data_IF_518108391470
#
_entry.id   IF_518108391470
#
_cell.length_a   1.000
_cell.length_b   1.000
_cell.length_c   1.000
_cell.angle_alpha   90.00
_cell.angle_beta   90.00
_cell.angle_gamma   90.00
#
_symmetry.space_group_name_H-M   'P 1'
#
loop_
_entity.id
_entity.type
_entity.pdbx_description
1 polymer ?
#
# COMPACT_ATOMS: atom_id res chain seq x y z
N UNK A 1 -15.56 6.63 -12.82
CA UNK A 1 -14.47 8.00 -12.08
C UNK A 1 -13.68 8.19 -13.37
N UNK A 2 -13.32 7.67 -14.25
CA UNK A 2 -12.67 8.26 -15.58
C UNK A 2 -13.83 8.71 -16.61
N UNK A 3 -14.54 8.38 -16.63
CA UNK A 3 -15.26 9.05 -17.59
C UNK A 3 -15.81 10.41 -16.84
N UNK A 4 -16.00 10.56 -15.45
CA UNK A 4 -16.71 12.32 -14.82
C UNK A 4 -15.11 12.89 -15.09
N UNK A 5 -13.85 12.40 -14.32
CA UNK A 5 -12.55 13.63 -14.82
C UNK A 5 -12.23 13.87 -16.11
N UNK A 6 -12.80 13.19 -17.26
CA UNK A 6 -12.39 13.51 -18.64
C UNK A 6 -13.66 14.97 -18.65
N UNK A 7 -14.54 14.44 -18.69
CA UNK A 7 -15.72 15.45 -18.59
C UNK A 7 -15.48 16.89 -17.95
N UNK A 8 -14.87 16.31 -16.82
CA UNK A 8 -14.39 17.49 -15.76
C UNK A 8 -13.30 18.46 -16.41
N UNK A 9 -12.47 18.07 -16.94
CA UNK A 9 -11.31 18.37 -17.70
C UNK A 9 -11.67 19.20 -19.14
N UNK A 10 -12.58 18.87 -19.66
CA UNK A 10 -12.68 19.08 -20.70
C UNK A 10 -13.43 20.53 -20.77
N UNK A 11 -14.28 21.23 -19.08
CA UNK A 11 -14.93 22.09 -19.16
C UNK A 11 -13.84 23.06 -18.60
N UNK A 12 -12.51 23.06 -18.47
CA UNK A 12 -11.18 24.10 -18.51
C UNK A 12 -11.81 25.01 -17.20
N UNK A 13 -12.50 24.73 -16.45
CA UNK A 13 -12.79 25.69 -15.09
C UNK A 13 -11.96 25.49 -13.98
N UNK A 14 -10.62 26.73 -13.62
CA UNK A 14 -9.86 26.85 -12.51
C UNK A 14 -10.27 25.85 -11.31
N UNK A 15 -11.46 26.51 -10.85
CA UNK A 15 -11.93 25.53 -9.43
C UNK A 15 -12.30 23.98 -9.41
N UNK A 16 -12.59 23.43 -11.09
CA UNK A 16 -12.40 22.39 -10.50
C UNK A 16 -11.15 21.28 -10.68
N UNK A 17 -10.00 21.99 -10.64
CA UNK A 17 -8.44 21.77 -10.12
C UNK A 17 -7.86 21.42 -8.46
N UNK A 18 -9.12 22.25 -8.28
CA UNK A 18 -8.51 22.07 -6.09
C UNK A 18 -9.89 20.77 -5.16
N UNK A 19 -10.91 20.54 -6.53
CA UNK A 19 -11.42 19.01 -5.73
C UNK A 19 -12.56 18.59 -7.27
N UNK A 20 -12.51 18.12 -7.90
CA UNK A 20 -13.37 17.68 -9.26
C UNK A 20 -14.91 16.95 -8.31
N UNK A 21 -14.22 16.49 -7.77
CA UNK A 21 -15.66 15.46 -6.24
C UNK A 21 -16.58 16.59 -5.76
N UNK A 22 -15.56 17.07 -5.26
CA UNK A 22 -16.43 18.34 -4.49
C UNK A 22 -17.14 19.18 -5.57
N UNK A 23 -16.60 19.78 -6.38
CA UNK A 23 -17.77 20.79 -7.56
C UNK A 23 -18.70 19.84 -7.88
N UNK A 24 -18.45 18.84 -8.51
CA UNK A 24 -19.42 17.94 -8.78
C UNK A 24 -20.50 17.54 -8.23
N UNK A 25 -20.22 17.35 -6.98
CA UNK A 25 -21.17 17.11 -5.54
C UNK A 25 -22.15 18.98 -5.70
N UNK A 26 -21.52 19.91 -5.47
CA UNK A 26 -22.21 21.19 -5.13
C UNK A 26 -23.11 21.13 -6.48
N UNK A 27 -23.13 20.63 -7.82
CA UNK A 27 -24.15 20.79 -8.62
C UNK A 27 -25.21 19.67 -9.07
N UNK A 28 -25.03 18.96 -8.25
CA UNK A 28 -26.61 18.15 -7.67
C UNK A 28 -27.47 18.55 -7.59
N UNK A 29 -28.36 18.23 -6.88
CA UNK A 29 -29.72 18.67 -6.68
C UNK A 29 -29.34 17.58 -5.32
N UNK A 30 -30.08 18.13 -4.20
CA UNK A 30 -29.64 17.78 -2.55
C UNK A 30 -30.23 16.25 -2.68
N UNK A 31 -30.96 15.73 -3.22
CA UNK A 31 -31.42 14.27 -2.68
C UNK A 31 -30.48 13.29 -3.20
N UNK A 32 -29.88 13.63 -4.71
CA UNK A 32 -28.72 12.90 -5.51
C UNK A 32 -27.18 13.22 -4.59
N UNK A 33 -26.73 14.09 -4.22
CA UNK A 33 -26.04 14.74 -3.75
C UNK A 33 -25.64 13.77 -2.33
N UNK A 34 -26.98 13.47 -1.70
CA UNK A 34 -26.82 13.16 -0.38
C UNK A 34 -26.43 11.71 -0.49
N UNK A 35 -27.28 11.09 -1.77
CA UNK A 35 -26.85 9.79 -2.09
C UNK A 35 -25.51 9.19 -2.59
N UNK A 36 -24.89 10.64 -3.26
CA UNK A 36 -23.55 10.25 -3.22
C UNK A 36 -22.51 10.25 -2.49
N UNK A 37 -22.74 10.74 -1.51
CA UNK A 37 -22.04 11.21 -0.08
C UNK A 37 -22.52 9.93 0.25
N UNK A 38 -23.30 9.54 0.31
CA UNK A 38 -23.56 8.04 1.33
C UNK A 38 -22.96 6.76 0.94
N UNK A 39 -23.00 6.91 -0.44
CA UNK A 39 -22.00 6.06 -1.56
C UNK A 39 -21.01 6.14 -1.23
N UNK A 40 -20.09 7.08 -0.92
CA UNK A 40 -18.75 7.65 -1.24
C UNK A 40 -18.29 7.11 0.66
N UNK A 41 -19.45 7.16 1.71
CA UNK A 41 -18.42 6.91 2.95
C UNK A 41 -18.95 5.48 3.05
N UNK A 42 -19.53 4.82 3.00
CA UNK A 42 -19.88 3.64 2.50
C UNK A 42 -18.75 2.82 1.68
N UNK A 43 -18.03 3.27 0.95
CA UNK A 43 -16.83 2.66 -0.03
C UNK A 43 -15.83 3.11 0.71
N UNK A 44 -15.85 4.44 1.69
CA UNK A 44 -14.27 4.60 2.11
C UNK A 44 -14.77 3.19 3.44
N UNK A 45 -15.83 3.44 4.05
CA UNK A 45 -15.83 2.66 5.81
C UNK A 45 -15.04 0.87 4.99
N UNK A 46 -15.99 0.88 4.15
CA UNK A 46 -16.00 -1.05 3.05
C UNK A 46 -14.04 -1.05 3.43
N UNK A 47 -13.88 -0.21 2.63
CA UNK A 47 -11.91 -0.10 2.33
C UNK A 47 -11.29 -0.19 4.07
N UNK A 48 -11.74 0.85 4.28
CA UNK A 48 -10.64 1.26 5.62
C UNK A 48 -10.55 -0.06 6.59
N UNK A 49 -11.96 -0.79 6.73
CA UNK A 49 -12.25 -1.91 7.43
C UNK A 49 -11.67 -3.13 7.20
N UNK A 50 -11.87 -3.52 5.74
CA UNK A 50 -10.72 -4.26 5.13
C UNK A 50 -9.24 -4.24 5.36
N UNK A 51 -9.11 -2.87 5.29
CA UNK A 51 -7.36 -2.53 5.40
C UNK A 51 -7.37 -3.12 6.95
N UNK A 52 -7.36 -2.10 7.89
CA UNK A 52 -7.16 -2.47 9.55
C UNK A 52 -7.60 -4.21 9.54
N UNK A 53 -8.31 -5.00 8.84
CA UNK A 53 -8.66 -6.38 9.67
C UNK A 53 -7.64 -7.17 8.86
N UNK A 54 -7.03 -6.87 7.56
CA UNK A 54 -5.95 -7.61 6.93
C UNK A 54 -4.68 -7.27 7.65
N UNK A 55 -4.68 -5.91 7.95
CA UNK A 55 -3.19 -5.95 9.01
C UNK A 55 -3.01 -6.15 10.25
N UNK A 56 -4.83 -6.20 10.97
CA UNK A 56 -4.33 -7.04 11.97
C UNK A 56 -4.48 -8.52 12.21
N UNK A 57 -4.93 -9.26 10.94
CA UNK A 57 -4.50 -10.66 11.12
C UNK A 57 -3.16 -10.98 10.74
N UNK A 58 -2.47 -10.22 9.58
CA UNK A 58 -1.26 -10.67 9.57
C UNK A 58 -0.22 -10.68 10.37
N UNK A 59 -0.25 -9.35 11.57
CA UNK A 59 0.59 -9.26 12.75
C UNK A 59 0.15 -10.22 13.75
N UNK A 60 -1.36 -10.32 13.91
CA UNK A 60 -1.76 -11.91 14.91
C UNK A 60 -1.46 -12.86 14.70
N UNK A 61 -1.90 -13.52 13.04
CA UNK A 61 -1.43 -14.44 12.96
C UNK A 61 -0.07 -15.29 12.53
N UNK A 62 0.29 -13.69 11.55
CA UNK A 62 2.13 -14.16 11.32
C UNK A 62 2.95 -14.02 12.19
N UNK A 63 2.81 -12.92 12.67
CA UNK A 63 3.68 -12.48 13.74
C UNK A 63 3.81 -13.07 15.27
N UNK A 64 2.50 -12.43 15.84
CA UNK A 64 2.18 -13.21 17.27
C UNK A 64 2.43 -14.28 17.42
N UNK A 65 1.39 -15.41 16.21
CA UNK A 65 0.91 -16.58 16.73
C UNK A 65 2.36 -17.65 15.93
N UNK A 66 3.29 -16.97 15.65
CA UNK A 66 4.74 -17.74 14.88
C UNK A 66 5.59 -17.58 16.31
N UNK A 67 5.64 -16.15 16.98
CA UNK A 67 6.43 -16.31 18.16
C UNK A 67 6.01 -17.40 19.24
N UNK A 68 4.55 -17.07 19.98
CA UNK A 68 4.26 -17.86 20.72
C UNK A 68 2.78 -18.71 20.17
N UNK A 69 3.55 -20.29 20.01
CA UNK A 69 2.22 -21.23 19.14
C UNK A 69 1.06 -21.57 20.53
N UNK A 70 1.33 -21.11 21.64
CA UNK A 70 0.26 -21.81 22.17
C UNK A 70 -1.16 -21.01 23.22
N UNK A 71 -0.81 -19.91 22.41
CA UNK A 71 -1.99 -18.57 22.90
C UNK A 71 -3.01 -18.94 23.06
N UNK A 72 -3.80 -19.14 23.96
CA UNK A 72 -5.04 -19.52 24.13
C UNK A 72 -6.35 -18.40 22.58
N UNK A 73 -7.26 -19.27 21.79
CA UNK A 73 -7.86 -18.21 20.65
C UNK A 73 -8.26 -17.00 21.60
N UNK A 74 -9.18 -17.24 23.21
CA UNK A 74 -9.87 -16.21 23.17
C UNK A 74 -8.56 -14.92 23.62
N UNK A 75 -7.82 -15.07 23.97
CA UNK A 75 -6.52 -13.87 24.09
C UNK A 75 -5.80 -13.48 22.49
N UNK A 76 -5.95 -14.27 21.84
CA UNK A 76 -5.98 -14.24 20.16
C UNK A 76 -6.84 -12.80 19.77
N UNK A 77 -8.17 -13.20 20.12
CA UNK A 77 -8.99 -12.00 19.87
C UNK A 77 -9.42 -11.10 20.61
N UNK A 78 -9.05 -10.93 21.83
CA UNK A 78 -8.44 -9.94 22.05
C UNK A 78 -7.54 -8.56 22.04
N UNK A 79 -6.59 -9.41 21.91
CA UNK A 79 -5.46 -8.77 21.01
C UNK A 79 -5.58 -8.24 19.67
N UNK A 80 -6.12 -8.89 19.04
CA UNK A 80 -6.69 -8.22 17.81
C UNK A 80 -7.81 -7.13 18.17
N UNK A 81 -8.49 -7.37 19.06
CA UNK A 81 -9.21 -5.97 18.97
C UNK A 81 -8.84 -5.01 19.19
N UNK A 82 -7.61 -4.77 20.78
CA UNK A 82 -6.63 -3.77 21.15
C UNK A 82 -5.85 -3.40 19.82
N UNK A 83 -4.94 -3.98 18.89
CA UNK A 83 -4.85 -3.95 17.78
C UNK A 83 -5.37 -2.99 16.70
N UNK A 84 -6.52 -3.71 16.55
CA UNK A 84 -7.63 -2.95 16.07
C UNK A 84 -7.87 -1.74 16.18
N UNK A 85 -7.74 -1.34 17.46
CA UNK A 85 -8.08 0.04 17.84
C UNK A 85 -7.16 1.29 18.08
N UNK A 86 -5.74 0.80 18.09
CA UNK A 86 -4.52 1.12 18.20
C UNK A 86 -4.26 1.19 16.33
N UNK A 87 -4.49 0.67 15.85
CA UNK A 87 -4.14 0.97 14.59
C UNK A 87 -4.94 2.14 14.00
N UNK A 88 -6.44 2.21 14.36
CA UNK A 88 -7.38 3.24 13.75
C UNK A 88 -6.70 4.50 14.75
N UNK A 89 -6.89 4.39 15.78
CA UNK A 89 -5.90 5.82 16.56
C UNK A 89 -4.59 6.21 15.63
N UNK A 90 -3.76 5.55 15.22
CA UNK A 90 -3.09 5.86 14.83
C UNK A 90 -2.47 6.53 13.39
N UNK A 91 -3.92 5.57 12.74
CA UNK A 91 -4.23 6.04 11.62
C UNK A 91 -4.76 7.22 11.69
N UNK A 92 -5.86 7.89 12.79
CA UNK A 92 -6.30 9.20 13.31
C UNK A 92 -5.31 9.87 13.32
N UNK A 93 -4.76 10.02 14.10
CA UNK A 93 -3.38 10.91 14.34
C UNK A 93 -2.30 11.56 13.08
N UNK A 94 -2.16 10.13 12.27
CA UNK A 94 -1.45 10.78 10.99
C UNK A 94 -2.51 11.65 10.20
N UNK A 95 -3.87 11.53 10.01
CA UNK A 95 -4.52 12.12 9.30
C UNK A 95 -4.86 13.43 10.08
N UNK A 96 -4.61 13.54 10.91
CA UNK A 96 -4.70 15.26 11.61
C UNK A 96 -3.67 15.85 11.29
N UNK A 97 -2.37 15.03 11.28
CA UNK A 97 -0.74 15.76 10.94
C UNK A 97 -0.83 16.10 9.72
N UNK A 98 -1.13 14.76 8.47
CA UNK A 98 -0.64 15.09 7.45
C UNK A 98 -2.32 15.63 6.71
N UNK A 99 -2.42 16.54 5.46
CA UNK A 99 -3.17 17.26 5.08
C UNK A 99 -3.17 16.55 3.74
N UNK A 100 -2.06 16.08 3.04
CA UNK A 100 -2.13 15.80 1.36
C UNK A 100 -2.07 14.32 1.50
N UNK A 101 -2.99 14.09 1.46
CA UNK A 101 -3.52 12.55 1.34
C UNK A 101 -3.37 11.83 0.12
N UNK A 102 -3.24 12.69 -0.93
CA UNK A 102 -2.97 12.19 -2.40
C UNK A 102 -1.28 11.46 -2.68
N UNK A 103 -0.72 12.22 -2.40
CA UNK A 103 0.46 12.17 -2.50
C UNK A 103 1.20 11.05 -1.29
N UNK A 104 0.41 11.11 0.29
CA UNK A 104 0.81 9.79 1.02
C UNK A 104 0.08 8.43 0.12
N UNK A 105 -0.96 9.15 -0.71
CA UNK A 105 -1.50 7.40 -1.08
C UNK A 105 -0.70 6.61 -2.27
N UNK A 106 0.33 7.80 -3.34
CA UNK A 106 0.55 7.60 -4.34
C UNK A 106 1.98 6.76 -3.90
N UNK A 107 2.96 7.36 -2.54
CA UNK A 107 3.95 7.22 -1.80
C UNK A 107 3.54 5.82 -1.28
N UNK A 108 2.55 5.46 -0.65
CA UNK A 108 2.46 4.22 -0.32
C UNK A 108 2.15 2.90 -1.15
N UNK A 109 1.77 3.08 -2.15
CA UNK A 109 1.93 2.68 -3.08
C UNK A 109 3.13 2.21 -4.40
N UNK A 110 3.40 3.22 -4.01
CA UNK A 110 5.16 3.27 -4.77
C UNK A 110 5.96 2.19 -3.74
N UNK A 111 6.05 2.31 -2.55
CA UNK A 111 7.05 1.75 -1.77
C UNK A 111 6.34 0.37 -1.56
N UNK A 112 4.95 0.15 -1.50
CA UNK A 112 4.12 -1.50 -1.57
C UNK A 112 4.55 -1.94 -3.16
N UNK A 113 4.85 -1.21 -4.31
CA UNK A 113 5.15 -1.83 -5.25
C UNK A 113 6.57 -2.29 -5.12
N UNK A 114 7.96 -1.49 -4.85
CA UNK A 114 8.76 -1.51 -4.93
C UNK A 114 9.49 -2.82 -3.99
N UNK A 115 8.38 -3.20 -2.90
CA UNK A 115 9.35 -4.18 -1.86
C UNK A 115 8.18 -5.69 -3.01
N UNK A 116 7.46 -5.48 -3.42
CA UNK A 116 6.58 -6.65 -3.84
C UNK A 116 6.62 -6.66 -4.87
N UNK A 117 6.48 -6.19 -6.29
CA UNK A 117 5.92 -6.54 -7.48
C UNK A 117 7.34 -7.39 -7.81
N UNK A 118 8.62 -6.77 -7.82
CA UNK A 118 9.78 -7.81 -8.17
C UNK A 118 9.63 -9.20 -7.50
N UNK A 119 9.91 -9.42 -5.79
CA UNK A 119 9.95 -11.00 -5.69
C UNK A 119 8.97 -11.54 -6.08
N UNK A 120 7.59 -10.74 -6.05
CA UNK A 120 6.63 -11.85 -6.27
C UNK A 120 6.50 -12.37 -7.78
N UNK A 121 6.85 -11.39 -9.20
CA UNK A 121 6.82 -11.83 -10.37
C UNK A 121 7.94 -12.59 -10.78
N UNK A 122 9.35 -12.14 -9.90
CA UNK A 122 10.39 -12.82 -10.25
C UNK A 122 10.41 -14.07 -9.76
N UNK A 123 9.80 -14.58 -8.55
CA UNK A 123 9.96 -15.91 -7.80
C UNK A 123 8.78 -16.57 -8.92
N UNK A 124 7.48 -16.46 -9.15
CA UNK A 124 6.83 -17.00 -10.20
C UNK A 124 7.43 -17.34 -11.33
N UNK A 125 7.97 -15.83 -11.95
CA UNK A 125 8.28 -16.44 -13.43
C UNK A 125 9.38 -17.62 -13.72
N UNK A 126 10.26 -17.39 -12.65
CA UNK A 126 11.47 -18.25 -12.42
C UNK A 126 11.49 -19.32 -11.43
N UNK A 127 10.31 -20.15 -11.12
CA UNK A 127 9.81 -20.91 -10.45
C UNK A 127 10.54 -22.53 -10.75
N UNK A 128 10.38 -22.32 -12.11
CA UNK A 128 10.52 -23.26 -13.42
C UNK A 128 12.34 -23.94 -12.83
N UNK A 129 13.00 -23.05 -13.05
CA UNK A 129 14.25 -22.75 -12.52
C UNK A 129 15.13 -23.32 -11.83
N UNK A 130 14.48 -23.29 -10.51
CA UNK A 130 14.86 -23.11 -8.65
C UNK A 130 16.10 -22.34 -8.77
N UNK A 131 16.02 -21.51 -9.59
CA UNK A 131 17.05 -19.80 -9.20
C UNK A 131 17.02 -19.09 -7.98
N UNK A 132 15.52 -18.88 -7.62
CA UNK A 132 15.73 -18.31 -6.53
C UNK A 132 15.14 -18.63 -5.45
N UNK A 133 16.20 -18.10 -4.20
CA UNK A 133 16.06 -18.27 -2.88
C UNK A 133 15.33 -17.40 -2.19
N UNK A 134 14.61 -18.04 -0.47
CA UNK A 134 14.36 -17.46 -0.19
C UNK A 134 15.19 -16.17 0.32
N UNK A 135 16.47 -16.54 0.96
CA UNK A 135 16.49 -15.18 1.07
C UNK A 135 17.47 -13.72 0.20
N UNK A 136 17.01 -14.60 -0.98
CA UNK A 136 17.31 -13.66 -2.35
C UNK A 136 15.74 -12.85 -2.45
N UNK A 137 14.59 -13.48 -2.07
CA UNK A 137 13.38 -12.60 -2.10
C UNK A 137 13.39 -11.63 -1.01
N UNK A 138 13.67 -11.76 0.28
CA UNK A 138 13.74 -11.13 1.35
C UNK A 138 14.74 -10.06 1.34
N UNK A 139 16.34 -10.00 0.81
CA UNK A 139 16.49 -9.13 0.12
C UNK A 139 16.21 -8.46 -0.61
N UNK A 140 15.60 -8.64 -1.94
CA UNK A 140 14.39 -8.34 -3.12
C UNK A 140 13.79 -6.89 -2.37
N UNK A 141 13.11 -7.71 -1.31
CA UNK A 141 11.92 -7.05 -0.31
C UNK A 141 12.56 -5.69 0.03
N UNK A 142 13.69 -5.96 1.18
CA UNK A 142 14.23 -5.05 2.19
C UNK A 142 15.10 -3.81 1.13
N UNK A 143 15.78 -4.35 0.13
CA UNK A 143 16.56 -3.44 -0.91
C UNK A 143 15.53 -2.57 -1.46
N UNK A 144 14.49 -2.99 -2.26
CA UNK A 144 13.70 -2.56 -2.74
C UNK A 144 12.76 -1.40 -2.14
N UNK A 145 12.75 -1.64 -0.55
CA UNK A 145 11.92 -0.61 -0.05
C UNK A 145 13.16 0.61 0.33
N UNK A 146 14.32 0.30 0.66
CA UNK A 146 15.62 0.82 0.43
C UNK A 146 15.85 1.44 -0.30
N UNK A 147 15.73 1.51 -2.24
CA UNK A 147 16.19 1.51 -3.03
C UNK A 147 14.96 3.15 -3.47
N UNK A 148 14.08 2.80 -3.06
CA UNK A 148 12.66 3.54 -3.23
C UNK A 148 12.92 4.92 -2.65
N UNK A 149 13.37 4.39 -1.02
CA UNK A 149 13.32 5.88 0.10
C UNK A 149 14.51 6.81 -0.74
N UNK A 150 15.63 5.84 -0.60
CA UNK A 150 17.22 7.34 -1.29
C UNK A 150 16.19 7.27 -2.24
N UNK A 151 15.75 6.88 -3.40
CA UNK A 151 15.53 7.92 -4.62
C UNK A 151 14.42 8.49 -4.38
N UNK A 152 13.90 8.87 -3.26
CA UNK A 152 12.67 10.06 -2.72
C UNK A 152 13.25 10.78 -2.45
N UNK A 153 14.44 10.72 -1.33
CA UNK A 153 15.34 11.81 -0.69
C UNK A 153 16.06 12.16 -2.01
N UNK A 154 16.57 11.90 -2.83
CA UNK A 154 17.76 12.54 -3.66
C UNK A 154 16.60 13.34 -5.15
N UNK A 155 15.66 12.91 -4.85
CA UNK A 155 14.45 14.02 -5.69
C UNK A 155 14.74 13.52 -7.14
N UNK A 156 14.99 12.46 -7.50
CA UNK A 156 15.55 11.79 -8.85
C UNK A 156 14.15 12.74 -10.11
N UNK A 157 14.40 12.69 -10.88
CA UNK A 157 13.61 13.17 -12.30
C UNK A 157 12.69 11.32 -12.66
N UNK A 158 13.21 10.52 -12.31
CA UNK A 158 12.27 9.49 -12.53
C UNK A 158 11.95 9.10 -11.21
N UNK A 159 10.47 8.43 -11.67
CA UNK A 159 9.79 8.07 -10.42
C UNK A 159 10.17 6.73 -9.46
N UNK A 160 10.20 7.43 -8.38
CA UNK A 160 11.42 6.61 -7.29
C UNK A 160 10.65 5.22 -7.06
N UNK A 161 9.41 4.87 -7.88
CA UNK A 161 8.94 3.41 -7.57
C UNK A 161 9.60 2.62 -8.87
N UNK A 162 9.75 3.13 -9.99
CA UNK A 162 10.79 2.94 -10.98
C UNK A 162 12.41 2.42 -10.40
N UNK A 163 12.84 3.00 -9.39
CA UNK A 163 14.02 3.03 -9.41
C UNK A 163 14.10 1.76 -8.15
N UNK A 164 13.08 1.62 -7.45
CA UNK A 164 13.09 0.70 -5.98
C UNK A 164 12.31 -0.33 -7.16
N UNK A 165 12.03 -0.63 -7.93
CA UNK A 165 11.71 -2.20 -8.28
C UNK A 165 12.82 -2.78 -9.14
N UNK A 166 13.85 -1.58 -9.96
CA UNK A 166 15.17 -1.89 -10.28
C UNK A 166 16.15 -2.76 -9.22
N UNK A 167 16.20 -1.55 -8.53
CA UNK A 167 16.80 -2.24 -7.11
C UNK A 167 16.63 -3.13 -6.32
N UNK A 168 15.30 -4.05 -6.33
CA UNK A 168 14.72 -4.71 -5.95
C UNK A 168 15.13 -6.01 -6.72
N UNK A 169 14.51 -6.18 -8.32
CA UNK A 169 15.20 -7.18 -9.17
C UNK A 169 16.84 -7.76 -8.92
N UNK A 170 17.80 -6.20 -9.21
CA UNK A 170 19.07 -6.67 -8.84
C UNK A 170 19.59 -7.43 -7.40
N UNK A 171 19.18 -6.74 -6.66
CA UNK A 171 19.57 -7.25 -5.16
C UNK A 171 18.96 -8.56 -4.91
N UNK A 172 17.91 -8.98 -5.53
CA UNK A 172 17.01 -10.49 -5.46
C UNK A 172 17.88 -11.46 -6.29
N UNK A 173 18.51 -11.20 -7.36
CA UNK A 173 19.49 -11.85 -8.25
C UNK A 173 20.71 -12.21 -8.12
N UNK A 174 21.27 -10.94 -7.41
CA UNK A 174 22.82 -11.02 -6.83
C UNK A 174 22.72 -11.75 -5.41
N UNK A 175 21.57 -12.16 -4.44
CA UNK A 175 21.71 -12.73 -3.67
C UNK A 175 21.42 -13.61 -3.69
N UNK A 176 20.45 -14.36 -4.72
CA UNK A 176 20.11 -15.50 -5.04
C UNK A 176 21.31 -16.33 -5.90
N UNK A 177 21.71 -15.51 -6.77
CA UNK A 177 23.09 -16.18 -7.11
C UNK A 177 24.23 -16.46 -6.03
N UNK A 178 24.41 -15.83 -5.63
CA UNK A 178 24.84 -16.11 -3.99
C UNK A 178 25.07 -17.02 -2.74
N UNK A 179 23.96 -17.07 -3.07
CA UNK A 179 22.97 -18.28 -2.00
C UNK A 179 23.03 -19.70 -2.70
N UNK A 180 22.52 -19.91 -4.03
CA UNK A 180 22.81 -20.86 -4.82
C UNK A 180 24.09 -21.49 -4.93
N UNK A 181 25.06 -20.65 -4.59
CA UNK A 181 26.48 -21.46 -4.58
C UNK A 181 26.48 -22.33 -3.40
N UNK A 182 26.42 -21.70 -2.32
CA UNK A 182 26.93 -22.67 -0.83
C UNK A 182 25.77 -23.65 -0.55
N UNK A 183 24.65 -23.95 -1.29
CA UNK A 183 24.07 -25.35 -1.15
C UNK A 183 24.16 -26.38 -2.85
#
# INVERSE_FOLDING_TARGET
AIYMGLSLRSLNIAEIAKGPTAWFMGKLPIGVMALFAALVFATLMSTTSSGVQTSVTNITRDIISTINPNIPDRKMVTISRVLSAVLMAIALLMCLVWTDTLNWLTNTYAYSAAALACPVFLSYGLRNKHFITTPGIVAGMVFGLVGCAVAQIMKTSLNFAFIGILVSAVAMVIVSAATKKKG
#
